data_IF_380690857022
#
_entry.id   IF_380690857022
#
_cell.length_a   1.000
_cell.length_b   1.000
_cell.length_c   1.000
_cell.angle_alpha   90.00
_cell.angle_beta   90.00
_cell.angle_gamma   90.00
#
_symmetry.space_group_name_H-M   'P 1'
#
loop_
_entity.id
_entity.type
_entity.pdbx_description
1 polymer ?
#
# COMPACT_ATOMS: atom_id res chain seq x y z
N UNK A 1 -24.69 -6.90 11.77
CA UNK A 1 -23.25 -7.24 11.47
C UNK A 1 -22.18 -6.70 11.95
N UNK A 2 -22.13 -7.00 13.62
CA UNK A 2 -21.27 -6.31 14.46
C UNK A 2 -19.57 -5.86 14.52
N UNK A 3 -19.27 -5.03 13.92
CA UNK A 3 -18.36 -4.46 13.10
C UNK A 3 -17.10 -4.98 14.44
N UNK A 4 -16.19 -6.00 14.09
CA UNK A 4 -15.05 -6.02 14.89
C UNK A 4 -14.41 -4.89 15.47
N UNK A 5 -13.50 -4.90 16.81
CA UNK A 5 -13.35 -3.87 16.83
C UNK A 5 -11.85 -3.00 15.95
N UNK A 6 -11.15 -4.11 15.53
CA UNK A 6 -10.64 -3.70 14.31
C UNK A 6 -10.89 -2.92 13.11
N UNK A 7 -12.60 -3.43 12.50
CA UNK A 7 -13.48 -2.91 11.49
C UNK A 7 -13.37 -1.72 11.80
N UNK A 8 -13.77 -1.01 13.01
CA UNK A 8 -13.31 0.52 13.24
C UNK A 8 -12.11 1.05 13.41
N UNK A 9 -10.97 0.24 13.70
CA UNK A 9 -9.80 1.13 13.49
C UNK A 9 -9.31 1.40 11.85
N UNK A 10 -9.29 0.25 11.02
CA UNK A 10 -9.22 0.66 9.65
C UNK A 10 -10.29 1.48 9.08
N UNK A 11 -11.49 1.95 9.24
CA UNK A 11 -12.45 2.83 9.32
C UNK A 11 -11.98 4.23 9.81
N UNK A 12 -11.68 4.07 10.85
CA UNK A 12 -11.13 5.08 11.12
C UNK A 12 -9.80 5.48 10.65
N UNK A 13 -8.72 4.85 10.32
CA UNK A 13 -7.66 5.48 9.81
C UNK A 13 -7.78 5.73 8.40
N UNK A 14 -9.06 5.06 7.54
CA UNK A 14 -9.50 5.77 5.98
C UNK A 14 -9.98 6.89 6.49
N UNK A 15 -11.02 6.86 7.24
CA UNK A 15 -11.68 8.98 7.13
C UNK A 15 -10.91 9.47 7.74
N UNK A 16 -9.34 9.28 8.41
CA UNK A 16 -8.49 10.05 8.62
C UNK A 16 -7.83 10.57 7.41
N UNK A 17 -7.37 9.47 6.80
CA UNK A 17 -6.83 9.86 5.64
C UNK A 17 -7.42 11.24 4.55
N UNK A 18 -8.83 10.46 4.13
CA UNK A 18 -9.88 11.16 3.47
C UNK A 18 -9.75 12.65 4.31
N UNK A 19 -9.81 12.88 5.30
CA UNK A 19 -9.98 14.63 6.44
C UNK A 19 -8.72 14.80 6.07
N UNK A 20 -7.19 14.06 6.61
CA UNK A 20 -6.08 15.09 5.64
C UNK A 20 -5.76 15.24 4.20
N UNK A 21 -6.76 14.88 3.67
CA UNK A 21 -5.90 15.02 1.98
C UNK A 21 -7.17 15.31 1.41
N UNK A 22 -8.46 16.29 2.41
CA UNK A 22 -9.39 16.72 2.02
C UNK A 22 -8.91 18.13 0.81
N UNK A 23 -9.78 18.44 -0.12
CA UNK A 23 -9.62 19.48 -1.14
C UNK A 23 -7.98 19.36 -1.93
N UNK A 24 -7.19 18.58 -1.77
CA UNK A 24 -5.89 18.06 -2.46
C UNK A 24 -6.51 17.81 -3.97
N UNK A 25 -5.71 19.10 -4.92
CA UNK A 25 -5.74 18.72 -5.96
C UNK A 25 -4.36 18.64 -6.72
N UNK A 26 -4.99 18.24 -8.46
CA UNK A 26 -3.43 17.74 -9.51
C UNK A 26 -2.83 19.56 -9.46
N UNK A 27 -1.65 19.78 -9.83
CA UNK A 27 -1.27 21.08 -9.56
C UNK A 27 -1.95 21.81 -11.36
N UNK A 28 -2.67 22.92 -11.22
CA UNK A 28 -3.41 23.77 -12.43
C UNK A 28 -3.20 23.24 -13.70
N UNK A 29 -1.99 23.18 -14.15
CA UNK A 29 -0.92 23.03 -14.95
C UNK A 29 -0.66 21.60 -15.30
N UNK A 30 -1.21 20.84 -14.39
CA UNK A 30 -0.87 19.00 -14.74
C UNK A 30 -1.49 18.96 -16.11
N UNK A 31 -0.26 18.06 -17.09
CA UNK A 31 -1.21 17.86 -18.29
C UNK A 31 -1.16 16.19 -18.60
N UNK A 32 -0.63 15.42 -17.35
CA UNK A 32 -0.03 13.92 -17.64
C UNK A 32 0.62 13.90 -19.14
N UNK A 33 0.98 12.81 -19.33
CA UNK A 33 1.73 12.15 -20.02
C UNK A 33 0.78 12.59 -21.73
N UNK A 34 -0.24 13.00 -21.78
CA UNK A 34 -0.85 13.29 -22.99
C UNK A 34 -1.36 12.08 -23.89
N UNK A 35 -1.62 11.30 -23.20
CA UNK A 35 -1.51 9.89 -24.08
C UNK A 35 -2.31 9.07 -23.29
N UNK A 36 -2.20 8.26 -21.36
CA UNK A 36 -2.85 7.54 -20.75
C UNK A 36 -4.65 8.41 -20.35
N UNK A 37 -4.64 9.20 -20.35
CA UNK A 37 -5.99 10.09 -20.13
C UNK A 37 -6.04 11.19 -20.44
N UNK A 38 -7.47 11.02 -20.68
CA UNK A 38 -8.05 12.20 -21.67
C UNK A 38 -7.77 13.55 -20.64
N UNK A 39 -8.45 14.37 -21.88
CA UNK A 39 -8.41 16.26 -21.08
C UNK A 39 -9.23 15.93 -20.04
N UNK A 40 -10.89 15.46 -19.96
CA UNK A 40 -11.93 15.47 -18.88
C UNK A 40 -11.23 14.82 -18.00
N UNK A 41 -10.68 13.44 -17.75
CA UNK A 41 -9.99 12.65 -16.79
C UNK A 41 -8.85 13.91 -16.08
N UNK A 42 -7.64 14.30 -16.98
CA UNK A 42 -7.19 15.51 -16.17
C UNK A 42 -7.20 16.49 -15.42
N UNK A 43 -8.48 16.91 -15.98
CA UNK A 43 -9.21 17.83 -15.49
C UNK A 43 -10.22 17.11 -13.83
N UNK A 44 -10.78 16.13 -13.76
CA UNK A 44 -11.34 16.03 -12.60
C UNK A 44 -10.05 15.54 -11.44
N UNK A 45 -8.90 15.63 -11.99
CA UNK A 45 -7.41 15.61 -10.96
C UNK A 45 -7.27 17.04 -10.50
N UNK A 46 -7.64 18.07 -11.25
CA UNK A 46 -7.51 19.22 -11.09
C UNK A 46 -8.78 20.01 -10.12
N UNK A 47 -9.84 19.15 -10.60
CA UNK A 47 -10.75 19.75 -9.81
C UNK A 47 -11.16 19.11 -8.59
N UNK A 48 -11.51 20.48 -7.53
CA UNK A 48 -11.34 20.12 -5.79
C UNK A 48 -12.44 19.23 -5.31
N UNK A 49 -12.53 18.62 -5.04
CA UNK A 49 -13.96 18.12 -3.91
C UNK A 49 -15.15 17.52 -5.08
N UNK A 50 -14.50 17.12 -6.14
CA UNK A 50 -14.96 15.97 -6.68
C UNK A 50 -14.73 14.59 -6.55
N UNK A 51 -15.31 13.61 -6.38
CA UNK A 51 -15.43 12.37 -6.18
C UNK A 51 -14.56 11.59 -7.37
N UNK A 52 -13.42 10.45 -7.79
CA UNK A 52 -13.30 10.44 -8.78
C UNK A 52 -13.66 8.50 -8.97
N UNK A 53 -13.92 8.48 -10.00
CA UNK A 53 -13.99 6.92 -9.85
C UNK A 53 -13.41 6.11 -9.74
N UNK A 54 -13.32 4.96 -9.16
CA UNK A 54 -12.39 3.79 -8.48
C UNK A 54 -11.48 3.12 -9.68
N UNK A 55 -11.84 3.46 -10.64
CA UNK A 55 -10.81 3.13 -12.13
C UNK A 55 -10.12 3.96 -12.52
N UNK A 56 -10.29 5.44 -12.23
CA UNK A 56 -9.73 6.42 -12.62
C UNK A 56 -8.90 6.64 -11.40
N UNK A 57 -8.68 6.31 -10.05
CA UNK A 57 -7.83 6.58 -8.85
C UNK A 57 -6.83 5.15 -8.88
N UNK A 58 -7.40 3.92 -9.26
CA UNK A 58 -6.58 2.68 -9.45
C UNK A 58 -5.22 3.01 -10.84
N UNK A 59 -5.72 3.52 -11.67
CA UNK A 59 -4.69 3.52 -12.78
C UNK A 59 -3.99 5.10 -12.87
N UNK A 60 -4.66 6.08 -12.06
CA UNK A 60 -3.28 7.02 -11.76
C UNK A 60 -2.62 6.91 -10.78
N UNK A 61 -2.39 5.76 -9.66
CA UNK A 61 -1.63 5.30 -8.44
C UNK A 61 -0.98 3.83 -9.30
N UNK A 62 -1.22 3.40 -10.39
CA UNK A 62 -0.40 2.10 -10.93
C UNK A 62 0.75 2.74 -12.17
N UNK A 63 0.45 3.99 -12.65
CA UNK A 63 0.95 4.38 -13.71
C UNK A 63 2.81 4.68 -13.44
N UNK A 64 3.65 4.59 -14.12
CA UNK A 64 4.75 4.96 -13.71
C UNK A 64 4.50 6.79 -13.35
N UNK A 65 5.77 6.96 -12.47
CA UNK A 65 5.84 8.39 -11.85
C UNK A 65 5.57 9.77 -12.80
N UNK A 66 6.72 9.06 -14.47
CA UNK A 66 6.98 10.13 -15.21
C UNK A 66 5.63 10.18 -16.09
N UNK A 67 4.26 9.39 -15.71
CA UNK A 67 3.52 10.23 -16.22
C UNK A 67 2.99 11.42 -15.88
N UNK A 68 3.15 11.87 -14.63
CA UNK A 68 2.61 13.08 -14.03
C UNK A 68 4.01 14.35 -14.04
N UNK A 69 3.51 15.49 -14.41
CA UNK A 69 4.26 16.49 -13.95
C UNK A 69 4.68 16.67 -12.51
N UNK A 70 3.43 16.51 -11.52
CA UNK A 70 3.70 16.73 -10.01
C UNK A 70 3.12 14.93 -9.74
N UNK A 71 3.95 14.25 -9.52
CA UNK A 71 3.47 12.64 -8.90
C UNK A 71 3.14 12.95 -7.50
N UNK A 72 3.54 13.85 -6.28
CA UNK A 72 3.19 14.22 -5.28
C UNK A 72 2.14 14.57 -4.95
N UNK A 73 1.55 16.04 -5.74
CA UNK A 73 0.32 16.26 -6.05
C UNK A 73 -0.60 15.23 -6.22
N UNK A 74 -0.46 14.33 -7.50
CA UNK A 74 -1.05 13.90 -8.06
C UNK A 74 -1.64 12.39 -6.90
N UNK A 75 -0.80 11.62 -6.21
CA UNK A 75 -0.88 11.01 -5.20
C UNK A 75 -1.87 11.16 -4.32
N UNK A 76 -1.65 12.76 -4.03
CA UNK A 76 -1.98 12.98 -2.90
C UNK A 76 -4.21 13.30 -3.21
N UNK A 77 -4.12 14.31 -4.27
CA UNK A 77 -5.26 14.03 -4.54
C UNK A 77 -6.46 12.48 -4.81
N UNK A 78 -5.57 11.35 -4.79
CA UNK A 78 -6.16 10.44 -5.35
C UNK A 78 -6.21 9.53 -3.76
N UNK A 79 -5.62 9.78 -3.05
CA UNK A 79 -5.04 9.13 -1.88
C UNK A 79 -6.35 9.13 -0.68
N UNK A 80 -7.56 9.50 -0.73
CA UNK A 80 -8.69 9.52 -0.04
C UNK A 80 -9.56 8.16 -0.39
N UNK A 81 -9.63 8.36 -1.96
CA UNK A 81 -10.25 7.26 -2.52
C UNK A 81 -9.42 5.98 -2.62
N UNK A 82 -7.69 6.05 -3.03
CA UNK A 82 -6.99 4.82 -3.10
C UNK A 82 -6.83 3.51 -1.89
N UNK A 83 -6.97 4.58 -0.64
CA UNK A 83 -7.09 3.80 0.65
C UNK A 83 -8.18 2.11 0.84
N UNK A 84 -9.38 3.39 -0.13
CA UNK A 84 -11.04 2.30 -0.01
C UNK A 84 -10.69 0.57 -0.87
N UNK A 85 -10.09 1.87 -2.20
CA UNK A 85 -9.77 0.78 -3.36
C UNK A 85 -8.55 -0.92 -2.90
N UNK A 86 -7.63 0.02 -1.86
CA UNK A 86 -6.88 -1.26 -1.61
C UNK A 86 -7.52 -1.90 -0.58
N UNK A 87 -8.22 -1.53 0.50
CA UNK A 87 -9.04 -1.94 1.43
C UNK A 87 -9.76 -2.93 0.95
N UNK A 88 -10.38 -2.82 -0.33
CA UNK A 88 -11.75 -3.20 -0.54
C UNK A 88 -11.41 -4.93 -1.46
N UNK A 89 -10.46 -4.66 -1.90
CA UNK A 89 -9.60 -5.95 -2.57
C UNK A 89 -9.16 -5.93 -3.76
N UNK A 90 -8.58 -4.67 -3.97
CA UNK A 90 -8.20 -4.68 -5.64
C UNK A 90 -7.05 -5.29 -5.62
N UNK A 91 -7.15 -5.71 -7.55
CA UNK A 91 -5.80 -6.61 -7.61
C UNK A 91 -4.60 -5.48 -7.80
N UNK A 92 -3.67 -6.37 -7.91
CA UNK A 92 -2.13 -5.11 -8.00
C UNK A 92 -2.20 -4.12 -7.23
N UNK A 93 -2.32 -4.94 -6.00
CA UNK A 93 -2.33 -3.21 -4.67
C UNK A 93 -1.09 -2.80 -4.51
N UNK A 94 0.22 -3.94 -4.52
CA UNK A 94 1.46 -3.51 -4.68
C UNK A 94 1.81 -2.24 -5.96
N UNK A 95 1.18 -2.92 -7.22
CA UNK A 95 1.94 -1.83 -8.25
C UNK A 95 0.97 -0.52 -7.55
N UNK A 96 -0.01 -0.21 -6.89
CA UNK A 96 -0.42 1.29 -5.97
C UNK A 96 -0.06 1.61 -5.44
N UNK A 97 0.53 0.50 -4.39
CA UNK A 97 1.46 0.96 -3.97
C UNK A 97 2.87 1.36 -3.90
N UNK A 98 3.58 0.68 -5.14
CA UNK A 98 4.50 2.27 -5.67
C UNK A 98 4.36 2.84 -5.81
N UNK A 99 2.88 3.33 -6.61
CA UNK A 99 2.97 4.96 -6.81
C UNK A 99 2.85 6.14 -5.29
N UNK A 100 2.29 5.00 -4.07
CA UNK A 100 2.51 5.97 -2.81
C UNK A 100 4.58 6.19 -2.71
N UNK A 101 5.25 5.10 -2.63
CA UNK A 101 6.41 4.75 -2.28
C UNK A 101 7.26 6.14 -3.11
N UNK A 102 7.07 6.05 -4.47
CA UNK A 102 7.40 7.10 -5.69
C UNK A 102 6.96 8.48 -5.62
N UNK A 103 6.23 8.81 -4.80
CA UNK A 103 5.68 10.31 -4.26
C UNK A 103 5.89 10.25 -3.31
N UNK A 104 7.29 9.71 -2.30
CA UNK A 104 8.09 10.09 -1.20
C UNK A 104 6.91 10.11 0.13
N UNK A 105 6.33 9.65 0.10
CA UNK A 105 4.63 10.07 1.14
C UNK A 105 5.26 10.21 2.45
N UNK A 106 6.85 9.14 3.16
CA UNK A 106 7.52 9.13 4.51
C UNK A 106 8.04 10.97 4.45
N UNK A 107 7.90 11.16 3.35
CA UNK A 107 9.22 12.30 3.16
C UNK A 107 8.13 13.57 3.76
N UNK A 108 6.74 13.79 3.49
CA UNK A 108 5.77 14.45 3.77
C UNK A 108 5.40 15.47 4.72
N UNK A 109 4.82 16.64 5.20
CA UNK A 109 4.37 16.79 6.52
C UNK A 109 3.72 16.04 7.31
N UNK A 110 4.01 15.83 8.70
CA UNK A 110 3.77 14.80 9.79
C UNK A 110 2.70 14.47 9.57
N UNK A 111 1.68 15.46 10.00
CA UNK A 111 -0.06 14.99 9.81
C UNK A 111 -0.08 14.18 8.15
N UNK A 112 0.26 14.26 7.48
CA UNK A 112 -0.04 13.63 6.04
C UNK A 112 0.58 12.47 6.28
N UNK A 113 2.16 11.99 6.43
CA UNK A 113 2.89 11.17 6.39
C UNK A 113 2.13 10.15 7.58
N UNK A 114 1.58 10.45 8.77
CA UNK A 114 0.98 10.27 10.05
C UNK A 114 -0.53 9.42 9.59
N UNK A 115 -1.12 10.32 8.50
CA UNK A 115 -2.14 9.63 8.30
C UNK A 115 -2.11 8.10 6.90
N UNK A 116 -1.15 8.10 6.35
CA UNK A 116 -0.71 6.97 5.70
C UNK A 116 0.16 6.03 6.57
N UNK A 117 0.99 6.22 7.25
CA UNK A 117 1.33 5.47 8.28
C UNK A 117 0.22 4.64 9.10
N UNK A 118 -0.66 5.13 9.57
CA UNK A 118 -1.51 4.62 10.65
C UNK A 118 -2.61 4.08 9.51
N UNK A 119 -3.18 4.03 8.32
CA UNK A 119 -3.40 3.39 7.21
C UNK A 119 -3.20 1.99 6.90
N UNK A 120 -1.71 2.00 6.99
CA UNK A 120 -0.91 1.57 6.31
C UNK A 120 -0.86 0.15 7.58
N UNK A 121 -0.68 0.51 8.54
CA UNK A 121 -0.39 -0.32 9.94
C UNK A 121 -1.92 -0.69 9.94
N UNK A 122 -2.74 -0.15 10.08
CA UNK A 122 -4.38 -0.87 10.20
C UNK A 122 -4.58 -1.60 9.37
N UNK A 123 -4.53 -1.43 8.12
CA UNK A 123 -4.82 -2.37 7.04
C UNK A 123 -3.90 -3.58 7.01
N UNK A 124 -2.87 -3.60 7.57
CA UNK A 124 -2.19 -4.79 7.82
C UNK A 124 -2.41 -5.51 9.41
N UNK A 125 -2.60 -4.93 10.69
CA UNK A 125 -3.15 -5.53 11.73
C UNK A 125 -4.85 -6.25 11.31
N UNK A 126 -5.81 -5.32 10.00
CA UNK A 126 -6.84 -6.19 10.13
C UNK A 126 -6.74 -7.25 9.09
N UNK A 127 -5.70 -7.52 8.34
CA UNK A 127 -5.19 -8.74 7.34
C UNK A 127 -4.97 -9.52 8.59
N UNK A 128 -4.35 -9.51 9.24
CA UNK A 128 -3.72 -10.38 9.89
C UNK A 128 -4.69 -10.98 11.11
N UNK A 129 -5.69 -10.83 11.64
CA UNK A 129 -6.84 -10.92 12.02
C UNK A 129 -7.81 -11.37 11.76
N UNK A 130 -7.75 -11.29 10.66
CA UNK A 130 -9.27 -11.52 9.25
C UNK A 130 -8.86 -13.37 8.65
N UNK A 131 -9.96 -13.92 8.78
CA UNK A 131 -9.49 -15.16 8.73
C UNK A 131 -9.26 -15.37 6.85
N UNK A 132 -10.25 -14.56 6.42
CA UNK A 132 -10.60 -14.65 4.80
C UNK A 132 -10.56 -12.73 4.06
N UNK A 133 -9.47 -12.64 4.41
CA UNK A 133 -9.41 -10.93 3.94
C UNK A 133 -9.59 -11.15 2.52
N UNK A 134 -9.94 -9.79 1.84
CA UNK A 134 -10.18 -8.93 0.97
C UNK A 134 -8.80 -9.38 -0.08
N UNK A 135 -7.89 -9.41 -0.12
CA UNK A 135 -6.56 -9.52 -0.30
C UNK A 135 -5.86 -10.30 0.75
N UNK A 136 -4.96 -11.61 -0.21
CA UNK A 136 -4.05 -12.18 0.85
C UNK A 136 -2.96 -11.88 1.47
N UNK A 137 -2.29 -11.78 2.19
CA UNK A 137 -2.22 -11.73 3.97
C UNK A 137 -0.22 -11.31 3.02
N UNK A 138 0.29 -12.56 2.27
CA UNK A 138 1.36 -11.83 1.69
C UNK A 138 1.40 -10.79 0.48
N UNK A 139 0.28 -10.85 -0.10
CA UNK A 139 -0.07 -9.58 -1.17
C UNK A 139 -0.65 -7.91 -0.38
N UNK A 140 -0.57 -8.26 0.58
CA UNK A 140 -1.06 -6.81 1.80
C UNK A 140 0.41 -6.47 2.12
N UNK A 141 1.18 -7.72 2.79
CA UNK A 141 2.47 -7.48 3.14
C UNK A 141 3.31 -6.85 2.28
N UNK A 142 3.55 -7.30 0.93
CA UNK A 142 4.04 -6.94 -0.19
C UNK A 142 3.50 -5.29 -0.54
N UNK A 143 2.35 -5.41 -0.32
CA UNK A 143 2.13 -4.12 -0.93
C UNK A 143 2.46 -2.87 0.23
N UNK A 144 2.48 -3.41 1.40
CA UNK A 144 3.11 -1.99 2.84
C UNK A 144 3.95 -2.33 2.87
N UNK A 145 4.97 -3.40 2.36
CA UNK A 145 6.31 -2.92 2.09
C UNK A 145 7.10 -2.50 1.10
N UNK A 146 6.23 -2.60 -0.36
CA UNK A 146 6.10 -2.07 -1.61
C UNK A 146 6.53 0.02 -0.86
N UNK A 147 4.94 0.35 -0.62
CA UNK A 147 4.47 1.85 -0.04
C UNK A 147 5.58 2.39 0.82
N UNK A 148 6.17 1.33 2.08
CA UNK A 148 6.79 2.20 2.82
C UNK A 148 8.50 2.07 2.45
N UNK A 149 9.27 1.27 1.21
CA UNK A 149 10.41 0.60 1.06
C UNK A 149 11.45 0.07 2.13
N UNK A 150 10.45 -0.73 3.18
CA UNK A 150 10.82 -0.82 4.51
C UNK A 150 10.15 -2.68 4.65
N UNK A 151 10.76 -2.97 5.27
CA UNK A 151 10.13 -4.67 5.99
C UNK A 151 9.76 -4.21 7.52
N UNK A 152 10.59 -4.03 8.26
CA UNK A 152 10.69 -3.97 9.64
C UNK A 152 9.51 -3.75 10.29
N UNK A 153 8.81 -2.54 10.19
CA UNK A 153 7.83 -2.11 10.98
C UNK A 153 6.51 -3.95 10.69
N UNK A 154 6.29 -3.94 9.41
CA UNK A 154 5.56 -5.22 9.37
C UNK A 154 5.90 -6.10 9.73
N UNK A 155 6.67 -6.52 9.38
CA UNK A 155 7.51 -8.10 10.31
C UNK A 155 7.09 -8.01 11.92
N UNK A 156 7.43 -6.73 12.45
CA UNK A 156 7.42 -6.27 13.76
C UNK A 156 5.81 -6.72 14.15
N UNK A 157 5.06 -6.17 13.58
CA UNK A 157 3.56 -6.28 13.60
C UNK A 157 3.16 -7.86 13.85
N UNK A 158 3.68 -8.79 12.55
CA UNK A 158 3.51 -10.28 12.23
C UNK A 158 3.99 -10.43 13.41
N UNK A 159 4.70 -10.82 14.26
CA UNK A 159 5.43 -11.05 14.98
C UNK A 159 4.55 -10.86 16.69
N UNK A 160 3.91 -10.04 16.55
CA UNK A 160 2.96 -9.61 17.73
C UNK A 160 1.79 -10.65 17.38
N UNK A 161 1.52 -10.89 16.28
CA UNK A 161 0.07 -11.05 16.04
C UNK A 161 0.22 -12.48 16.22
N UNK A 162 0.07 -13.21 17.20
CA UNK A 162 0.36 -14.82 17.39
C UNK A 162 -0.80 -15.95 17.36
N UNK A 163 -2.12 -15.40 17.05
CA UNK A 163 -3.49 -16.00 16.75
C UNK A 163 -2.95 -17.01 15.78
N UNK A 164 -3.97 -18.32 15.84
CA UNK A 164 -4.12 -19.04 14.78
C UNK A 164 -4.52 -18.28 13.81
N UNK A 165 -5.38 -17.15 13.60
CA UNK A 165 -5.61 -16.53 12.13
C UNK A 165 -4.17 -16.26 11.46
N UNK A 166 -3.42 -15.65 12.19
CA UNK A 166 -1.81 -14.82 11.81
C UNK A 166 -0.83 -15.53 11.22
N UNK A 167 -1.15 -17.49 11.97
CA UNK A 167 0.04 -18.16 11.60
C UNK A 167 -0.83 -18.85 10.51
N UNK A 168 -1.93 -19.12 10.32
CA UNK A 168 -2.17 -19.51 9.08
C UNK A 168 -1.96 -18.55 8.24
N UNK A 169 -1.73 -17.27 8.01
CA UNK A 169 -1.33 -16.33 6.86
C UNK A 169 -0.23 -16.20 6.85
N UNK A 170 1.10 -17.09 7.65
CA UNK A 170 2.18 -17.06 7.87
C UNK A 170 2.46 -18.56 6.88
N UNK A 171 1.70 -19.64 7.38
CA UNK A 171 1.91 -20.72 6.59
C UNK A 171 1.70 -20.87 4.83
N UNK A 172 0.58 -19.88 5.21
CA UNK A 172 -0.08 -19.34 2.94
C UNK A 172 0.61 -18.40 2.55
N UNK A 173 1.18 -17.65 2.72
CA UNK A 173 2.56 -17.04 2.24
C UNK A 173 3.54 -17.49 2.38
N UNK A 174 4.24 -18.65 3.22
CA UNK A 174 5.26 -19.16 2.75
C UNK A 174 5.25 -20.48 1.58
N UNK A 175 4.12 -20.71 1.42
CA UNK A 175 3.78 -21.74 0.21
C UNK A 175 3.60 -20.39 -1.10
N UNK A 176 3.06 -19.22 -0.77
CA UNK A 176 3.09 -18.14 -2.25
C UNK A 176 4.47 -17.94 -2.55
N UNK A 177 5.12 -17.62 -1.66
CA UNK A 177 7.03 -17.09 -1.80
C UNK A 177 7.87 -18.66 -2.24
N UNK A 178 7.07 -19.85 -2.15
CA UNK A 178 7.95 -21.00 -2.24
C UNK A 178 9.01 -20.97 -3.67
N UNK A 179 9.04 -20.09 -4.34
CA UNK A 179 9.96 -19.65 -5.85
C UNK A 179 10.96 -18.96 -5.01
N UNK A 180 10.55 -17.62 -4.95
CA UNK A 180 11.25 -16.50 -3.98
C UNK A 180 12.21 -16.77 -2.90
N UNK A 181 11.85 -17.88 -2.26
CA UNK A 181 12.29 -18.41 -1.24
C UNK A 181 13.70 -19.45 -1.39
N UNK A 182 13.50 -19.63 -2.81
CA UNK A 182 14.33 -21.17 -3.49
C UNK A 182 14.89 -20.01 -4.16
N UNK A 183 14.90 -19.15 -4.98
CA UNK A 183 15.72 -18.15 -5.22
C UNK A 183 16.37 -17.46 -4.76
N UNK A 184 17.39 -16.44 -5.40
CA UNK A 184 17.66 -14.62 -4.97
C UNK A 184 16.47 -13.73 -5.57
N UNK A 185 15.26 -14.26 -6.26
CA UNK A 185 14.55 -13.55 -6.43
C UNK A 185 13.72 -12.73 -5.23
N UNK A 186 13.12 -11.56 -5.30
CA UNK A 186 12.05 -10.96 -4.31
C UNK A 186 10.90 -11.10 -4.95
N UNK A 187 9.87 -11.04 -3.69
CA UNK A 187 8.35 -11.31 -4.27
C UNK A 187 7.70 -9.31 -4.52
N UNK A 188 8.71 -8.59 -4.20
CA UNK A 188 8.59 -7.24 -4.03
C UNK A 188 8.75 -6.71 -6.01
N UNK A 189 7.90 -7.05 -6.71
CA UNK A 189 7.86 -6.86 -7.50
C UNK A 189 7.84 -5.47 -8.56
N UNK A 190 7.17 -4.80 -7.86
CA UNK A 190 6.85 -2.98 -7.52
C UNK A 190 7.72 -2.07 -6.89
N UNK A 191 8.81 -2.68 -6.36
CA UNK A 191 9.79 -2.24 -5.63
C UNK A 191 9.91 -0.66 -6.45
N UNK A 192 10.28 0.22 -5.68
CA UNK A 192 10.52 1.95 -5.73
C UNK A 192 11.61 2.10 -5.12
N UNK A 193 12.76 1.93 -5.88
CA UNK A 193 14.44 1.85 -5.32
C UNK A 193 15.04 1.49 -6.52
N UNK A 194 16.39 1.01 -5.64
CA UNK A 194 17.92 0.46 -6.12
C UNK A 194 17.07 -1.24 -6.28
N UNK A 195 17.64 -1.99 -6.84
CA UNK A 195 17.61 -3.79 -6.51
C UNK A 195 18.51 -4.11 -5.29
N UNK A 196 19.82 -3.41 -5.40
CA UNK A 196 19.95 -3.74 -4.23
C UNK A 196 19.60 -3.69 -2.75
N UNK A 197 18.88 -2.38 -2.93
CA UNK A 197 17.27 -2.14 -1.53
C UNK A 197 16.54 -3.55 -1.49
N UNK A 198 15.60 -3.80 -2.29
CA UNK A 198 14.89 -4.63 -2.67
C UNK A 198 15.31 -6.17 -2.57
N UNK A 199 16.86 -6.47 -2.68
CA UNK A 199 17.61 -7.28 -2.13
C UNK A 199 17.59 -7.68 -0.92
N UNK A 200 17.75 -6.34 0.02
CA UNK A 200 18.27 -6.38 1.06
C UNK A 200 17.48 -6.33 2.50
N UNK A 201 15.86 -5.65 1.79
CA UNK A 201 14.58 -5.93 2.10
C UNK A 201 14.01 -7.22 2.05
N UNK A 202 13.89 -8.51 0.79
CA UNK A 202 14.09 -9.46 1.04
C UNK A 202 14.86 -10.96 2.21
N UNK A 203 15.75 -10.41 1.87
CA UNK A 203 16.92 -10.82 3.06
C UNK A 203 16.95 -11.21 4.00
N UNK A 204 16.33 -9.73 4.51
CA UNK A 204 15.22 -9.41 5.94
C UNK A 204 14.51 -10.26 5.97
N UNK A 205 13.47 -10.15 5.28
CA UNK A 205 12.19 -11.44 5.25
C UNK A 205 13.21 -12.70 5.80
N UNK A 206 13.98 -13.02 4.91
CA UNK A 206 14.57 -14.70 4.77
C UNK A 206 15.10 -14.66 6.25
N UNK A 207 15.96 -13.79 6.81
CA UNK A 207 16.15 -13.88 8.18
C UNK A 207 15.47 -14.16 8.99
N UNK A 208 14.32 -13.24 9.04
CA UNK A 208 13.30 -13.10 10.27
C UNK A 208 12.32 -14.40 10.49
N UNK A 209 12.03 -15.05 8.95
CA UNK A 209 11.92 -16.24 9.01
C UNK A 209 12.23 -17.35 9.25
N UNK A 210 13.68 -17.54 9.10
CA UNK A 210 14.76 -18.43 9.74
C UNK A 210 14.53 -18.46 10.80
N UNK A 211 14.43 -17.56 11.78
CA UNK A 211 14.11 -17.10 13.46
C UNK A 211 12.80 -17.87 13.85
N UNK A 212 11.73 -17.63 12.92
CA UNK A 212 10.93 -18.06 13.38
C UNK A 212 10.37 -19.67 13.69
N UNK A 213 11.25 -20.23 12.58
CA UNK A 213 11.26 -21.36 12.10
C UNK A 213 12.05 -22.08 13.40
N UNK A 214 12.91 -21.15 13.98
CA UNK A 214 13.87 -22.22 15.27
C UNK A 214 12.81 -21.70 16.90
N UNK A 215 11.97 -21.21 16.84
CA UNK A 215 10.75 -20.85 17.89
C UNK A 215 9.80 -22.00 18.04
N UNK A 216 9.58 -22.35 16.73
CA UNK A 216 8.43 -23.73 16.50
C UNK A 216 8.62 -25.09 16.84
#
# INVERSE_FOLDING_TARGET
MVTSPDGSVLVTAIARVAKTFDGMTAQANEAGCGRCFDEGEVELLRTPGIPLAADLVRRVAQKDPFHWDNQPAIIRRVLPQLVVVLSEGEAESDLMARGLAAAGWSRWPSEQAGAVAGFLDAWWAQTLRTKSPPILACAVFESCVTASSSVAPWLARWETETGPVARRHLADSLDWWREELASDDSPFTWWWGTAAEERAAWQEVKHWLAGQARAT
#
